data_IF_459271761629
#
_entry.id   IF_459271761629
#
_cell.length_a   1.000
_cell.length_b   1.000
_cell.length_c   1.000
_cell.angle_alpha   90.00
_cell.angle_beta   90.00
_cell.angle_gamma   90.00
#
_symmetry.space_group_name_H-M   'P 1'
#
loop_
_entity.id
_entity.type
_entity.pdbx_description
1 polymer ?
#
# COMPACT_ATOMS: atom_id res chain seq x y z
N UNK A 1 -29.58 15.05 7.19
CA UNK A 1 -28.91 13.50 7.05
C UNK A 1 -27.66 13.45 6.93
N UNK A 2 -26.82 12.57 7.65
CA UNK A 2 -25.60 12.62 7.67
C UNK A 2 -24.67 12.00 6.39
N UNK A 3 -23.81 12.97 5.90
CA UNK A 3 -22.67 12.42 4.59
C UNK A 3 -22.50 11.53 5.23
N UNK A 4 -22.28 9.91 4.77
CA UNK A 4 -21.03 9.38 4.71
C UNK A 4 -20.29 9.54 3.58
N UNK A 5 -19.35 9.48 3.85
CA UNK A 5 -17.91 9.60 2.56
C UNK A 5 -17.08 8.18 2.58
N UNK A 6 -16.82 7.86 1.39
CA UNK A 6 -16.03 7.14 1.09
C UNK A 6 -14.51 7.29 0.33
N UNK A 7 -13.53 7.20 0.24
CA UNK A 7 -12.53 7.13 -0.35
C UNK A 7 -11.85 5.79 -1.29
N UNK A 8 -11.50 6.21 -2.81
CA UNK A 8 -10.73 5.17 -3.47
C UNK A 8 -9.46 5.91 -3.60
N UNK A 9 -8.59 5.01 -3.72
CA UNK A 9 -7.45 5.56 -4.04
C UNK A 9 -6.37 4.81 -4.81
N UNK A 10 -5.81 5.59 -5.53
CA UNK A 10 -4.61 5.25 -6.68
C UNK A 10 -3.63 4.29 -5.50
N UNK A 11 -3.63 2.99 -5.86
CA UNK A 11 -2.78 2.01 -5.27
C UNK A 11 -1.23 2.05 -6.41
N UNK A 12 -0.28 2.79 -5.61
CA UNK A 12 1.02 2.77 -6.50
C UNK A 12 0.84 2.04 -7.83
N UNK A 13 1.37 2.55 -8.75
CA UNK A 13 1.69 2.10 -10.18
C UNK A 13 3.25 2.09 -10.01
N UNK A 14 3.69 0.35 -10.55
CA UNK A 14 4.89 0.39 -10.78
C UNK A 14 5.08 0.17 -12.56
N UNK A 15 6.24 0.63 -13.11
CA UNK A 15 6.49 0.49 -14.68
C UNK A 15 7.29 -0.95 -14.87
N UNK A 16 6.51 -2.06 -15.84
CA UNK A 16 7.09 -3.27 -15.64
C UNK A 16 7.53 -3.42 -17.24
N UNK A 17 8.91 -2.85 -16.97
CA UNK A 17 9.90 -3.42 -18.10
C UNK A 17 10.34 -1.74 -19.08
N UNK A 18 11.25 -2.34 -19.90
CA UNK A 18 12.16 -1.76 -20.50
C UNK A 18 11.33 -0.96 -21.98
N UNK A 19 9.99 -1.42 -22.29
CA UNK A 19 9.42 -1.06 -23.52
C UNK A 19 8.40 0.46 -23.04
N UNK A 20 8.49 0.89 -24.17
CA UNK A 20 7.60 2.17 -24.22
C UNK A 20 5.89 2.18 -24.09
N UNK A 21 5.29 1.01 -23.70
CA UNK A 21 3.99 0.67 -23.79
C UNK A 21 4.19 -0.41 -22.21
N UNK A 22 5.23 -0.77 -21.81
CA UNK A 22 5.12 -1.34 -20.34
C UNK A 22 4.13 -1.03 -19.54
N UNK A 23 3.15 -2.30 -19.48
CA UNK A 23 1.74 -2.27 -18.92
C UNK A 23 2.03 -1.80 -17.21
N UNK A 24 1.45 -0.41 -16.90
CA UNK A 24 1.84 0.28 -15.28
C UNK A 24 1.33 -0.97 -14.51
N UNK A 25 1.46 -1.22 -13.23
CA UNK A 25 0.98 -2.55 -12.63
C UNK A 25 0.87 -1.89 -11.35
N UNK A 26 -0.21 -1.97 -10.82
CA UNK A 26 0.35 -1.62 -9.22
C UNK A 26 0.64 -2.64 -8.41
N UNK A 27 0.48 -2.27 -6.84
CA UNK A 27 1.25 -3.22 -6.35
C UNK A 27 0.93 -4.27 -5.89
N UNK A 28 -0.46 -4.42 -6.18
CA UNK A 28 -1.51 -5.74 -6.35
C UNK A 28 -1.23 -6.82 -6.96
N UNK A 29 -0.21 -6.36 -8.30
CA UNK A 29 0.20 -6.64 -9.65
C UNK A 29 -0.75 -6.61 -10.53
N UNK A 30 -1.55 -5.46 -10.36
CA UNK A 30 -3.12 -5.42 -11.54
C UNK A 30 -2.42 -4.84 -12.71
N UNK A 31 -2.50 -5.37 -13.75
CA UNK A 31 -2.31 -4.71 -14.91
C UNK A 31 -3.20 -4.20 -15.86
N UNK A 32 -2.86 -2.55 -16.36
CA UNK A 32 -3.75 -2.00 -17.30
C UNK A 32 -4.48 -2.95 -18.27
N UNK A 33 -6.08 -2.88 -18.53
CA UNK A 33 -7.07 -1.83 -17.93
C UNK A 33 -7.80 -1.93 -16.69
N UNK A 34 -7.19 -2.79 -15.74
CA UNK A 34 -8.20 -3.21 -14.72
C UNK A 34 -7.97 -1.75 -14.09
N UNK A 35 -9.15 -2.10 -12.97
CA UNK A 35 -9.34 -1.27 -11.83
C UNK A 35 -7.67 -0.81 -11.10
N UNK A 36 -7.39 0.51 -11.00
CA UNK A 36 -6.40 1.06 -10.32
C UNK A 36 -6.87 1.62 -8.84
N UNK A 37 -7.95 1.69 -8.95
CA UNK A 37 -8.33 2.82 -7.81
C UNK A 37 -9.28 1.91 -6.90
N UNK A 38 -9.22 1.08 -5.58
CA UNK A 38 -9.69 0.68 -4.76
C UNK A 38 -10.08 1.58 -3.80
N UNK A 39 -11.38 0.83 -2.88
CA UNK A 39 -11.79 1.19 -1.93
C UNK A 39 -11.47 1.10 -0.64
N UNK A 40 -11.29 2.10 0.12
CA UNK A 40 -10.75 1.53 1.74
C UNK A 40 -9.31 1.65 1.78
N UNK A 41 -8.49 2.02 1.04
CA UNK A 41 -6.70 2.04 1.33
C UNK A 41 -6.68 2.31 2.57
N UNK A 42 -5.88 1.41 3.95
CA UNK A 42 -5.94 2.78 4.94
C UNK A 42 -5.08 3.51 4.82
N UNK A 43 -4.42 4.77 5.20
CA UNK A 43 -3.20 5.20 5.73
C UNK A 43 -2.51 5.61 4.21
N UNK A 44 -3.01 6.90 4.33
CA UNK A 44 -2.24 8.13 3.06
C UNK A 44 -1.47 8.69 4.38
N UNK A 45 -0.21 7.98 4.59
CA UNK A 45 1.26 8.62 4.77
C UNK A 45 1.36 9.77 4.36
N UNK A 46 2.09 11.11 5.00
CA UNK A 46 2.42 11.87 3.76
C UNK A 46 3.61 11.84 3.36
N UNK A 47 4.44 10.20 3.84
CA UNK A 47 5.69 10.17 3.47
C UNK A 47 5.96 8.94 2.75
N UNK A 48 4.62 8.55 2.14
CA UNK A 48 4.59 7.54 0.70
C UNK A 48 5.44 8.00 -0.01
N UNK A 49 6.66 7.21 -0.09
CA UNK A 49 7.70 7.74 -1.51
C UNK A 49 7.20 6.81 -3.18
N UNK A 50 6.17 6.45 -2.59
CA UNK A 50 5.52 5.94 -4.04
C UNK A 50 5.06 7.21 -4.90
N UNK A 51 5.40 7.16 -6.05
CA UNK A 51 4.69 8.13 -7.04
C UNK A 51 4.84 7.60 -7.95
N UNK A 52 3.73 8.67 -9.02
CA UNK A 52 3.49 8.61 -10.09
C UNK A 52 3.96 9.65 -11.14
N UNK A 53 5.45 9.65 -11.53
CA UNK A 53 6.39 10.41 -12.40
C UNK A 53 6.47 10.36 -13.96
N UNK A 54 6.77 11.56 -14.73
CA UNK A 54 7.45 11.12 -15.57
C UNK A 54 9.39 11.19 -15.56
N UNK A 55 9.38 10.76 -16.66
CA UNK A 55 10.86 10.15 -16.38
C UNK A 55 12.23 10.83 -16.26
N UNK A 56 12.83 10.64 -15.75
CA UNK A 56 14.07 11.80 -15.68
C UNK A 56 15.05 11.64 -16.80
N UNK A 57 15.28 10.52 -16.97
CA UNK A 57 15.45 10.18 -18.34
C UNK A 57 15.32 10.29 -19.74
N UNK A 58 15.72 11.24 -20.45
CA UNK A 58 15.88 11.86 -22.19
C UNK A 58 15.99 10.77 -22.54
N UNK A 59 14.87 9.76 -22.98
CA UNK A 59 15.07 8.50 -23.73
C UNK A 59 14.31 7.20 -22.84
N UNK A 60 14.00 6.97 -21.29
CA UNK A 60 13.08 6.66 -21.02
C UNK A 60 11.67 6.54 -21.04
N UNK A 61 10.58 6.00 -21.56
CA UNK A 61 9.56 6.51 -21.75
C UNK A 61 8.49 5.54 -20.85
N UNK A 62 8.62 6.54 -20.09
CA UNK A 62 7.02 6.21 -18.82
C UNK A 62 5.82 6.85 -19.69
N UNK A 63 4.22 6.57 -19.59
CA UNK A 63 3.37 7.04 -20.29
C UNK A 63 3.38 8.56 -20.29
N UNK A 64 3.40 9.95 -20.96
CA UNK A 64 3.07 10.74 -20.63
C UNK A 64 1.47 10.98 -20.29
N UNK A 65 0.86 9.73 -20.43
CA UNK A 65 -0.40 9.82 -20.18
C UNK A 65 -1.02 8.45 -19.94
N UNK A 66 -1.62 8.16 -18.85
CA UNK A 66 -2.45 6.76 -18.36
C UNK A 66 -3.34 7.16 -17.77
N UNK A 67 -4.08 6.11 -18.24
CA UNK A 67 -5.72 5.60 -18.36
C UNK A 67 -6.05 4.72 -17.29
N UNK A 68 -7.21 4.55 -15.88
CA UNK A 68 -7.65 3.51 -15.75
C UNK A 68 -8.92 3.49 -15.14
N UNK A 69 -9.49 2.15 -15.35
CA UNK A 69 -11.21 2.30 -15.03
C UNK A 69 -11.07 2.50 -13.58
N UNK A 70 -12.28 3.36 -13.09
CA UNK A 70 -12.78 3.32 -12.00
C UNK A 70 -13.70 1.96 -11.25
N UNK A 71 -13.10 1.37 -10.39
CA UNK A 71 -13.69 0.32 -9.81
C UNK A 71 -15.04 0.80 -9.03
N UNK A 72 -15.87 -0.66 -9.00
CA UNK A 72 -17.86 -0.26 -8.58
C UNK A 72 -17.88 0.87 -7.71
N UNK A 73 -18.00 1.86 -8.35
CA UNK A 73 -18.48 3.30 -7.48
C UNK A 73 -20.03 2.67 -7.06
N UNK A 74 -20.13 3.39 -5.72
CA UNK A 74 -21.83 3.15 -5.33
C UNK A 74 -22.29 3.71 -6.01
N UNK A 75 -23.82 3.01 -6.77
CA UNK A 75 -24.82 3.58 -7.64
C UNK A 75 -25.66 4.85 -7.09
N UNK A 76 -25.05 5.23 -5.61
CA UNK A 76 -26.24 6.00 -4.82
C UNK A 76 -25.55 7.04 -4.60
N UNK A 77 -24.06 7.43 -4.87
CA UNK A 77 -23.41 8.57 -4.23
C UNK A 77 -24.23 9.96 -4.99
N UNK A 78 -23.87 10.53 -3.81
CA UNK A 78 -24.30 12.26 -4.20
C UNK A 78 -23.26 13.11 -4.45
N UNK A 79 -22.16 13.16 -4.19
CA UNK A 79 -20.56 13.82 -4.56
C UNK A 79 -19.87 13.28 -5.04
N UNK A 80 -18.83 13.39 -5.81
CA UNK A 80 -17.79 13.26 -6.25
C UNK A 80 -16.67 14.21 -5.97
N UNK A 81 -15.47 14.01 -5.65
CA UNK A 81 -14.47 14.88 -5.57
C UNK A 81 -13.41 14.24 -5.82
N UNK A 82 -12.32 14.80 -6.65
CA UNK A 82 -10.88 14.33 -7.17
C UNK A 82 -10.40 15.09 -6.54
N UNK A 83 -8.86 14.17 -5.11
CA UNK A 83 -8.27 15.29 -4.47
C UNK A 83 -6.30 14.83 -5.11
N UNK A 84 -6.01 15.49 -5.37
CA UNK A 84 -4.33 15.50 -5.88
C UNK A 84 -3.35 15.86 -5.08
N UNK A 85 -2.03 15.47 -4.66
CA UNK A 85 -1.08 15.58 -4.39
C UNK A 85 0.01 15.69 -6.00
N UNK A 86 0.79 16.39 -6.24
CA UNK A 86 1.69 16.78 -7.12
C UNK A 86 2.98 17.39 -6.71
N UNK A 87 4.19 17.41 -7.16
CA UNK A 87 5.42 17.60 -6.51
C UNK A 87 6.03 18.64 -8.24
N UNK A 88 6.40 19.90 -8.95
CA UNK A 88 6.77 20.07 -9.96
C UNK A 88 8.18 20.17 -9.62
N UNK A 89 9.33 19.50 -10.48
CA UNK A 89 10.64 20.11 -10.19
C UNK A 89 11.61 20.31 -11.61
N UNK A 90 12.45 21.20 -11.41
CA UNK A 90 12.68 21.89 -12.91
C UNK A 90 12.92 23.47 -13.26
N UNK A 91 14.37 23.70 -13.87
CA UNK A 91 14.54 25.23 -14.18
C UNK A 91 13.03 25.69 -14.90
N UNK A 92 12.69 25.20 -15.47
CA UNK A 92 11.24 25.99 -16.41
C UNK A 92 10.31 24.53 -16.96
N UNK A 93 9.08 25.30 -16.19
CA UNK A 93 8.08 24.84 -16.55
C UNK A 93 7.64 25.12 -17.21
N UNK A 94 7.39 26.31 -17.70
CA UNK A 94 6.44 26.95 -18.67
C UNK A 94 5.91 26.22 -19.86
N UNK A 95 6.24 25.23 -20.17
CA UNK A 95 5.36 24.66 -21.39
C UNK A 95 4.68 23.23 -21.41
N UNK A 96 5.27 22.80 -19.78
CA UNK A 96 4.81 21.40 -19.11
C UNK A 96 3.28 21.62 -19.15
N UNK A 97 2.46 20.52 -19.64
CA UNK A 97 1.15 20.06 -18.90
C UNK A 97 1.06 19.10 -18.21
N UNK A 98 0.42 19.51 -17.22
CA UNK A 98 -0.36 18.21 -16.70
C UNK A 98 -2.25 18.32 -16.00
N UNK A 99 -2.28 17.71 -16.33
CA UNK A 99 -3.90 17.38 -16.20
C UNK A 99 -4.41 15.91 -15.57
N UNK A 100 -5.08 16.11 -14.84
CA UNK A 100 -6.12 15.16 -13.92
C UNK A 100 -8.01 15.11 -14.69
N UNK A 101 -8.29 14.09 -15.45
CA UNK A 101 -9.19 14.44 -16.33
C UNK A 101 -9.92 13.47 -15.80
N UNK A 102 -11.77 13.38 -15.47
CA UNK A 102 -11.87 12.52 -14.87
C UNK A 102 -13.46 12.21 -16.47
N UNK A 103 -13.46 10.64 -17.00
CA UNK A 103 -14.15 10.42 -18.18
C UNK A 103 -15.19 9.42 -18.09
N UNK A 104 -16.14 9.44 -18.56
CA UNK A 104 -17.26 8.89 -18.26
C UNK A 104 -17.13 8.23 -20.47
N UNK A 105 -16.72 6.59 -20.13
CA UNK A 105 -16.06 5.91 -21.33
C UNK A 105 -14.69 6.41 -21.29
N UNK A 106 -14.02 4.96 -21.38
CA UNK A 106 -12.32 4.87 -22.08
C UNK A 106 -12.17 6.00 -22.72
N UNK A 107 -11.11 6.80 -22.31
CA UNK A 107 -10.72 8.27 -22.96
C UNK A 107 -10.00 8.37 -24.42
N UNK A 108 -11.07 7.79 -25.19
CA UNK A 108 -10.60 7.82 -26.66
C UNK A 108 -11.67 8.78 -27.12
N UNK A 109 -11.44 8.74 -28.58
CA UNK A 109 -12.35 9.24 -29.55
C UNK A 109 -14.03 9.07 -29.05
N UNK A 110 -14.90 9.41 -28.90
CA UNK A 110 -16.21 9.59 -28.27
C UNK A 110 -16.67 9.37 -26.41
N UNK A 111 -15.29 9.53 -26.08
CA UNK A 111 -15.71 9.19 -24.44
C UNK A 111 -15.99 11.05 -24.00
N UNK A 112 -16.65 11.61 -22.84
CA UNK A 112 -16.63 12.56 -22.56
C UNK A 112 -15.99 13.02 -21.04
N UNK A 113 -15.26 13.96 -20.87
CA UNK A 113 -15.11 14.56 -20.20
C UNK A 113 -15.91 14.82 -18.89
N UNK A 114 -15.86 14.93 -18.25
CA UNK A 114 -17.22 15.13 -16.53
C UNK A 114 -15.95 15.86 -15.70
N UNK A 115 -15.25 15.90 -15.63
CA UNK A 115 -14.64 17.22 -14.93
C UNK A 115 -12.52 17.08 -14.94
N UNK A 116 -11.87 18.11 -14.89
CA UNK A 116 -10.39 18.34 -15.32
C UNK A 116 -9.72 19.15 -13.92
N UNK A 117 -9.00 18.51 -13.23
CA UNK A 117 -7.99 19.67 -12.51
C UNK A 117 -6.79 19.88 -13.60
N UNK A 118 -6.68 21.00 -14.02
CA UNK A 118 -5.64 21.60 -14.76
C UNK A 118 -4.70 22.67 -13.87
N UNK A 119 -3.78 21.75 -14.07
CA UNK A 119 -2.13 22.68 -13.14
C UNK A 119 -2.51 23.99 -14.17
N UNK A 120 -1.88 24.85 -13.94
CA UNK A 120 -1.93 26.41 -14.15
C UNK A 120 -0.59 26.47 -15.07
N UNK A 121 -1.46 26.64 -16.68
CA UNK A 121 -0.54 26.29 -17.40
C UNK A 121 0.72 27.21 -17.59
N UNK A 122 0.87 28.76 -16.49
CA UNK A 122 2.04 29.40 -16.78
C UNK A 122 3.00 29.37 -14.94
N UNK A 123 3.34 27.59 -14.44
CA UNK A 123 4.08 26.90 -13.81
C UNK A 123 5.38 28.11 -13.31
N UNK A 124 5.56 28.98 -14.44
CA UNK A 124 6.92 30.01 -14.10
C UNK A 124 6.98 30.89 -13.41
N UNK A 125 5.66 30.87 -12.68
CA UNK A 125 5.44 32.23 -11.30
C UNK A 125 4.95 31.72 -10.43
N UNK A 126 4.49 30.54 -10.06
CA UNK A 126 3.06 30.11 -9.14
C UNK A 126 4.04 29.08 -8.41
N UNK A 127 4.65 28.20 -8.84
CA UNK A 127 5.03 27.28 -8.40
C UNK A 127 6.60 26.86 -7.43
N UNK A 128 7.30 27.30 -6.41
CA UNK A 128 8.37 26.68 -6.07
C UNK A 128 8.71 25.12 -6.47
N UNK A 129 9.43 24.86 -7.31
CA UNK A 129 10.62 23.63 -7.46
C UNK A 129 10.36 23.00 -6.42
N UNK A 130 9.96 21.39 -6.08
CA UNK A 130 10.21 20.06 -5.24
C UNK A 130 9.55 20.64 -4.17
N UNK A 131 8.66 21.45 -4.46
CA UNK A 131 7.35 21.74 -3.37
C UNK A 131 6.27 20.99 -3.54
N UNK A 132 5.22 20.54 -2.90
CA UNK A 132 3.95 19.68 -2.95
C UNK A 132 3.34 20.25 -2.92
N UNK A 133 2.08 20.47 -3.65
CA UNK A 133 0.70 21.04 -3.76
C UNK A 133 -0.27 20.00 -4.02
N UNK A 134 -1.02 20.41 -3.30
CA UNK A 134 -2.63 19.92 -3.18
C UNK A 134 -4.17 20.35 -3.86
N UNK A 135 -4.51 19.54 -4.87
CA UNK A 135 -5.85 20.49 -5.94
C UNK A 135 -6.83 19.12 -5.37
N UNK A 136 -7.71 20.03 -5.36
CA UNK A 136 -8.87 19.47 -5.07
C UNK A 136 -9.97 20.21 -6.24
N UNK A 137 -10.93 18.72 -6.94
CA UNK A 137 -11.86 19.53 -8.12
C UNK A 137 -12.88 18.34 -7.32
N UNK A 138 -14.10 19.54 -7.01
CA UNK A 138 -16.03 18.82 -7.26
C UNK A 138 -16.20 18.65 -8.83
N UNK A 139 -16.72 17.26 -8.94
CA UNK A 139 -17.28 16.74 -10.26
C UNK A 139 -18.52 16.72 -10.11
N UNK A 140 -19.24 17.36 -11.03
CA UNK A 140 -20.84 17.67 -11.40
C UNK A 140 -21.34 16.47 -11.46
N UNK A 141 -22.29 15.52 -10.76
CA UNK A 141 -22.35 14.19 -10.47
C UNK A 141 -23.87 14.62 -11.33
N UNK A 142 -24.52 15.31 -11.46
CA UNK A 142 -25.13 15.46 -12.73
C UNK A 142 -24.85 15.19 -14.57
N UNK A 143 -23.46 15.33 -14.66
CA UNK A 143 -22.57 14.99 -15.60
C UNK A 143 -22.46 13.29 -15.81
N UNK A 144 -22.59 12.80 -14.62
CA UNK A 144 -22.22 11.34 -15.10
C UNK A 144 -23.67 10.31 -15.17
N UNK A 145 -23.91 9.81 -16.66
CA UNK A 145 -25.17 9.23 -17.18
C UNK A 145 -25.12 8.07 -16.54
N UNK A 146 -23.83 7.26 -16.52
CA UNK A 146 -23.26 5.76 -16.55
C UNK A 146 -22.00 5.71 -15.23
N UNK A 147 -22.58 4.99 -14.27
CA UNK A 147 -21.96 5.46 -12.73
C UNK A 147 -20.41 4.13 -12.54
N UNK A 148 -20.80 2.94 -13.78
CA UNK A 148 -20.05 1.59 -14.06
C UNK A 148 -19.13 2.10 -15.49
N UNK A 149 -18.71 3.02 -15.68
CA UNK A 149 -17.90 3.18 -16.84
C UNK A 149 -17.17 4.77 -16.83
N UNK A 150 -16.55 4.81 -15.68
CA UNK A 150 -16.44 5.92 -14.99
C UNK A 150 -14.61 6.16 -15.25
N UNK A 151 -13.95 6.33 -15.72
CA UNK A 151 -12.65 6.22 -16.26
C UNK A 151 -11.34 8.10 -15.34
N UNK A 152 -10.37 7.75 -14.77
CA UNK A 152 -9.54 8.82 -14.85
C UNK A 152 -8.07 8.60 -15.82
N UNK A 153 -7.73 9.97 -16.08
CA UNK A 153 -6.59 9.87 -17.37
C UNK A 153 -5.95 10.60 -16.44
N UNK A 154 -4.35 11.19 -16.22
CA UNK A 154 -3.54 11.30 -16.34
C UNK A 154 -2.86 11.62 -17.50
N UNK A 155 -2.70 13.06 -17.59
CA UNK A 155 -1.26 13.80 -18.34
C UNK A 155 -0.50 14.54 -17.69
N UNK A 156 0.76 13.71 -18.08
CA UNK A 156 2.47 14.77 -17.25
C UNK A 156 3.09 14.72 -18.86
N UNK A 157 2.90 15.63 -19.34
CA UNK A 157 3.62 16.18 -20.94
C UNK A 157 4.65 17.50 -20.62
N UNK A 158 5.33 16.73 -20.60
CA UNK A 158 6.95 17.99 -20.39
C UNK A 158 6.78 18.66 -21.69
N UNK A 159 6.24 19.12 -22.47
CA UNK A 159 6.48 20.16 -23.92
C UNK A 159 7.89 19.67 -24.30
N UNK A 160 7.81 20.70 -25.46
CA UNK A 160 8.87 20.75 -26.57
C UNK A 160 9.82 21.33 -25.85
N UNK A 161 11.48 20.94 -25.43
CA UNK A 161 12.16 21.92 -25.25
C UNK A 161 12.50 21.95 -23.67
N UNK A 162 11.64 21.07 -22.87
CA UNK A 162 12.15 21.21 -21.37
C UNK A 162 12.80 19.62 -21.22
N UNK A 163 14.03 19.89 -20.54
CA UNK A 163 14.98 18.57 -20.60
C UNK A 163 15.00 18.61 -19.00
N UNK A 164 14.12 19.36 -17.80
CA UNK A 164 14.21 19.58 -16.71
C UNK A 164 13.10 19.48 -15.78
N UNK A 165 11.77 19.61 -16.79
CA UNK A 165 10.82 19.60 -16.34
C UNK A 165 10.22 18.39 -15.47
N UNK A 166 10.30 18.00 -14.22
CA UNK A 166 10.00 16.67 -13.46
C UNK A 166 8.75 16.78 -12.95
N UNK A 167 7.51 15.79 -13.09
CA UNK A 167 6.27 15.93 -12.38
C UNK A 167 6.19 14.89 -11.80
N UNK A 168 5.70 14.64 -10.54
CA UNK A 168 5.50 13.54 -9.52
C UNK A 168 4.33 13.75 -8.87
N UNK A 169 3.34 12.52 -9.25
CA UNK A 169 2.29 12.49 -8.12
C UNK A 169 2.45 11.70 -7.10
N UNK A 170 2.38 12.30 -5.45
CA UNK A 170 2.47 10.98 -4.72
C UNK A 170 0.94 10.32 -4.67
N UNK A 171 -0.11 11.25 -4.29
CA UNK A 171 -0.93 10.18 -4.62
C UNK A 171 -2.53 11.15 -5.10
N UNK A 172 -3.68 10.02 -5.74
CA UNK A 172 -4.96 10.98 -6.42
C UNK A 172 -5.65 9.76 -5.88
N UNK A 173 -6.68 10.58 -4.81
CA UNK A 173 -7.64 10.16 -3.96
C UNK A 173 -9.28 10.49 -5.04
N UNK A 174 -9.84 9.51 -4.86
CA UNK A 174 -11.81 10.36 -5.31
C UNK A 174 -12.22 9.76 -4.08
N UNK A 175 -12.94 11.11 -3.27
CA UNK A 175 -13.76 10.89 -2.69
C UNK A 175 -15.58 11.00 -2.77
N UNK A 176 -15.99 9.99 -2.30
CA UNK A 176 -17.74 9.87 -2.69
C UNK A 176 -18.63 9.42 -1.86
N UNK A 177 -19.09 10.85 -1.95
CA UNK A 177 -20.06 11.21 -0.44
C UNK A 177 -21.11 9.89 -1.03
N UNK A 178 -22.34 9.69 0.02
CA UNK A 178 -23.33 8.95 0.17
C UNK A 178 -24.65 9.74 0.70
N UNK A 179 -25.93 9.22 0.55
CA UNK A 179 -26.90 9.82 1.18
C UNK A 179 -27.06 8.43 2.10
N UNK A 180 -27.23 8.36 3.79
CA UNK A 180 -27.21 7.81 4.44
C UNK A 180 -28.32 6.48 4.47
N UNK A 181 -28.36 5.54 4.26
CA UNK A 181 -28.92 4.67 4.43
C UNK A 181 -28.52 3.23 5.20
N UNK A 182 -29.20 3.02 6.41
CA UNK A 182 -28.74 2.32 7.28
C UNK A 182 -27.66 2.29 7.81
N UNK A 183 -27.08 2.16 9.03
CA UNK A 183 -25.79 1.95 9.92
C UNK A 183 -24.84 1.17 9.28
N UNK A 184 -23.83 1.60 9.03
CA UNK A 184 -22.44 1.00 7.71
C UNK A 184 -22.48 -0.50 9.14
N UNK A 185 -22.82 -1.44 8.15
CA UNK A 185 -22.12 -2.56 8.93
C UNK A 185 -21.25 -2.28 8.65
N UNK A 186 -20.59 -2.01 10.80
CA UNK A 186 -19.12 -2.30 10.81
C UNK A 186 -18.02 -2.93 9.96
N UNK A 187 -17.22 -2.46 9.25
CA UNK A 187 -16.48 -3.11 8.27
C UNK A 187 -15.60 -4.28 8.86
N UNK A 188 -15.69 -5.54 8.50
CA UNK A 188 -15.29 -6.68 9.13
C UNK A 188 -14.47 -6.45 8.72
N UNK A 189 -13.08 -6.46 8.90
CA UNK A 189 -11.78 -6.94 8.41
C UNK A 189 -11.82 -8.07 7.87
N UNK A 190 -12.19 -8.46 7.14
CA UNK A 190 -12.04 -10.14 6.66
C UNK A 190 -10.39 -10.26 6.31
N UNK A 191 -9.87 -10.72 6.99
CA UNK A 191 -8.21 -10.66 6.56
C UNK A 191 -8.05 -12.72 5.88
N UNK A 192 -8.22 -12.45 4.65
CA UNK A 192 -8.33 -13.22 3.62
C UNK A 192 -7.34 -14.09 4.22
N UNK A 193 -6.31 -13.89 4.72
CA UNK A 193 -4.91 -14.79 4.77
C UNK A 193 -5.39 -16.03 5.86
N UNK A 194 -6.12 -16.70 5.47
CA UNK A 194 -6.41 -18.14 5.80
C UNK A 194 -7.51 -17.52 7.80
N UNK A 195 -8.34 -16.56 7.44
CA UNK A 195 -8.74 -16.58 8.84
C UNK A 195 -8.21 -16.14 10.18
N UNK A 196 -6.55 -16.43 10.50
CA UNK A 196 -5.56 -16.26 11.33
C UNK A 196 -6.26 -14.72 11.76
N UNK A 197 -6.31 -14.01 12.89
CA UNK A 197 -5.68 -13.14 13.66
C UNK A 197 -4.56 -12.64 13.78
N UNK A 198 -4.00 -10.93 13.48
CA UNK A 198 -3.15 -10.53 13.23
C UNK A 198 -2.70 -10.81 14.82
N UNK A 199 -1.29 -10.84 15.31
CA UNK A 199 -0.62 -10.53 16.43
C UNK A 199 -0.38 -9.45 16.71
N UNK A 200 -0.77 -9.59 17.76
CA UNK A 200 -0.60 -8.22 18.75
C UNK A 200 0.10 -7.94 19.67
N UNK A 201 0.39 -9.38 20.46
CA UNK A 201 1.56 -9.42 21.30
C UNK A 201 2.20 -10.19 21.36
N UNK A 202 3.47 -9.72 20.86
CA UNK A 202 4.73 -9.78 20.98
C UNK A 202 5.71 -9.47 21.54
N UNK A 203 6.78 -10.37 22.11
CA UNK A 203 8.07 -9.44 22.70
C UNK A 203 9.20 -9.91 22.67
N UNK A 204 10.70 -9.70 22.50
CA UNK A 204 11.78 -9.59 22.58
C UNK A 204 12.51 -9.07 23.18
N UNK A 205 13.22 -9.93 24.20
CA UNK A 205 14.20 -9.91 25.25
C UNK A 205 15.36 -10.59 25.10
N UNK A 206 16.16 -9.53 25.50
CA UNK A 206 17.66 -10.00 25.38
C UNK A 206 18.29 -11.27 26.73
N UNK A 207 19.10 -11.99 26.06
CA UNK A 207 19.51 -13.11 27.38
C UNK A 207 21.24 -13.02 26.81
N UNK A 208 22.31 -13.21 28.38
CA UNK A 208 23.10 -12.92 28.25
C UNK A 208 23.90 -11.99 28.15
N UNK A 209 24.88 -11.32 27.90
CA UNK A 209 26.00 -10.05 28.28
C UNK A 209 25.06 -9.17 27.58
N UNK A 210 24.67 -7.64 28.58
CA UNK A 210 23.83 -6.43 27.90
C UNK A 210 24.76 -6.21 26.45
N UNK A 211 23.96 -5.85 25.67
CA UNK A 211 25.54 -5.04 24.37
C UNK A 211 24.39 -3.61 24.18
N UNK A 212 24.49 -3.25 22.48
CA UNK A 212 24.62 -1.73 22.28
C UNK A 212 23.77 -1.73 21.32
N UNK A 213 23.28 -3.48 20.58
CA UNK A 213 23.30 -3.64 19.13
C UNK A 213 21.36 -3.72 19.48
N UNK A 214 20.63 -2.81 18.06
CA UNK A 214 19.55 -3.01 17.92
C UNK A 214 18.91 -4.28 16.80
N UNK A 215 17.90 -5.05 17.28
CA UNK A 215 17.45 -6.12 16.98
C UNK A 215 15.97 -5.95 16.82
N UNK A 216 15.05 -6.16 14.84
CA UNK A 216 14.41 -6.01 15.04
C UNK A 216 13.47 -6.94 14.32
N UNK A 217 12.26 -7.47 14.33
CA UNK A 217 11.47 -8.72 14.38
C UNK A 217 9.88 -8.65 13.89
N UNK A 218 9.67 -9.89 12.92
CA UNK A 218 8.25 -9.79 12.18
C UNK A 218 8.36 -11.79 12.67
N UNK A 219 6.97 -11.71 13.18
CA UNK A 219 6.24 -12.94 13.20
C UNK A 219 5.01 -13.39 11.72
N UNK A 220 4.69 -14.15 11.36
CA UNK A 220 3.72 -14.16 10.60
C UNK A 220 3.25 -15.78 10.68
N UNK A 221 2.12 -15.59 11.49
CA UNK A 221 1.32 -17.09 11.71
C UNK A 221 0.52 -17.91 10.27
N UNK A 222 0.88 -19.24 10.19
CA UNK A 222 0.51 -19.82 9.30
C UNK A 222 -0.39 -21.15 9.32
N UNK A 223 -1.02 -21.13 8.25
CA UNK A 223 -1.78 -22.82 8.81
C UNK A 223 -2.03 -23.80 7.29
N UNK A 224 -2.52 -24.69 7.15
CA UNK A 224 -2.53 -25.65 6.13
C UNK A 224 -2.94 -24.88 4.98
N UNK A 225 -3.31 -23.84 4.98
CA UNK A 225 -3.66 -23.08 3.28
C UNK A 225 -2.50 -22.21 3.09
N UNK A 226 -1.54 -21.79 4.19
CA UNK A 226 0.11 -21.64 3.83
C UNK A 226 -0.05 -20.25 4.97
N UNK A 227 1.10 -19.47 4.39
CA UNK A 227 1.22 -18.05 5.24
C UNK A 227 -0.01 -16.99 5.55
N UNK A 228 -0.83 -16.54 6.64
CA UNK A 228 -1.32 -15.43 7.05
C UNK A 228 -0.62 -14.18 6.90
N UNK A 229 0.00 -13.74 5.89
CA UNK A 229 0.91 -12.24 6.21
C UNK A 229 0.41 -10.85 6.56
N UNK A 230 -0.82 -11.11 6.12
CA UNK A 230 -1.43 -9.53 6.13
C UNK A 230 -1.96 -9.70 8.01
N UNK A 231 -1.93 -11.23 8.74
CA UNK A 231 -1.83 -11.40 9.67
C UNK A 231 -0.62 -11.15 10.87
N UNK A 232 0.40 -10.64 9.93
CA UNK A 232 1.68 -10.39 10.78
C UNK A 232 1.58 -9.87 11.77
N UNK A 233 2.44 -9.81 12.78
CA UNK A 233 3.10 -8.72 13.79
C UNK A 233 3.43 -7.40 13.25
N UNK A 234 3.16 -6.18 13.85
CA UNK A 234 3.94 -5.25 13.56
C UNK A 234 5.47 -5.14 14.40
N UNK A 235 6.18 -4.38 13.47
CA UNK A 235 7.88 -4.71 13.60
C UNK A 235 8.11 -4.37 14.96
N UNK A 236 9.10 -5.17 16.00
CA UNK A 236 9.44 -5.06 17.08
C UNK A 236 11.15 -5.88 17.65
N UNK A 237 11.05 -5.84 18.56
CA UNK A 237 12.46 -5.63 18.90
C UNK A 237 12.90 -5.37 20.19
N UNK A 238 14.18 -5.33 20.35
CA UNK A 238 15.51 -4.58 21.61
C UNK A 238 16.57 -3.52 20.66
N UNK A 239 16.62 -2.65 21.78
CA UNK A 239 17.92 -1.81 21.45
C UNK A 239 19.39 -1.58 22.01
N UNK A 240 19.15 -2.70 23.10
CA UNK A 240 20.20 -2.91 24.01
C UNK A 240 20.59 -4.36 23.96
N UNK A 241 20.52 -4.94 23.03
CA UNK A 241 20.68 -6.58 22.23
C UNK A 241 22.23 -6.57 22.42
N UNK A 242 23.09 -8.51 22.34
CA UNK A 242 24.07 -9.03 22.40
C UNK A 242 24.47 -8.05 20.90
N UNK A 243 25.67 -7.75 21.11
CA UNK A 243 26.54 -7.67 19.44
C UNK A 243 26.99 -8.69 18.98
N UNK A 244 26.97 -9.93 19.69
CA UNK A 244 27.43 -11.13 19.00
C UNK A 244 25.89 -12.25 19.55
N UNK A 245 25.41 -12.74 18.49
CA UNK A 245 24.25 -13.43 19.09
C UNK A 245 25.06 -14.90 18.74
N UNK A 246 24.95 -15.74 19.77
CA UNK A 246 25.42 -17.35 19.66
C UNK A 246 24.13 -17.73 21.15
N UNK A 247 24.62 -19.02 21.64
CA UNK A 247 24.04 -20.35 22.17
C UNK A 247 23.48 -19.41 23.40
N UNK A 248 24.75 -18.46 24.02
CA UNK A 248 24.79 -18.02 25.26
C UNK A 248 23.78 -16.76 25.61
N UNK A 249 23.93 -15.84 24.47
CA UNK A 249 24.24 -14.47 23.96
C UNK A 249 22.85 -14.47 23.22
N UNK A 250 21.64 -14.15 23.35
CA UNK A 250 20.66 -14.61 22.21
C UNK A 250 19.61 -13.54 22.93
N UNK A 251 18.47 -13.13 21.58
CA UNK A 251 17.26 -12.86 21.59
C UNK A 251 15.85 -13.77 21.87
N UNK A 252 15.24 -13.78 22.95
CA UNK A 252 14.20 -14.65 22.77
C UNK A 252 13.42 -13.95 22.67
N UNK A 253 12.41 -14.51 21.28
CA UNK A 253 11.48 -13.98 20.64
C UNK A 253 10.25 -14.52 21.19
N UNK A 254 9.09 -13.80 22.13
CA UNK A 254 7.73 -14.81 22.05
C UNK A 254 6.46 -13.96 21.82
N UNK A 255 5.42 -14.56 21.53
CA UNK A 255 3.80 -14.25 21.46
C UNK A 255 2.88 -14.85 22.28
N UNK A 256 1.59 -14.64 22.28
CA UNK A 256 0.83 -15.44 21.98
C UNK A 256 -0.19 -16.25 21.09
N UNK A 257 -0.26 -17.46 21.44
CA UNK A 257 -0.83 -18.29 19.83
C UNK A 257 -2.16 -17.73 19.47
N UNK A 258 -1.98 -17.90 18.08
CA UNK A 258 -3.09 -17.06 16.80
C UNK A 258 -3.79 -18.88 17.44
N UNK A 259 -5.23 -19.04 17.64
CA UNK A 259 -6.16 -19.77 17.20
C UNK A 259 -6.31 -20.23 15.61
N UNK A 260 -6.16 -21.12 15.33
CA UNK A 260 -6.27 -21.93 13.92
C UNK A 260 -4.30 -21.86 13.09
N UNK A 261 -3.65 -21.24 13.34
CA UNK A 261 -2.58 -21.43 12.84
C UNK A 261 -1.43 -22.41 13.46
N UNK A 262 -0.77 -23.18 12.52
CA UNK A 262 0.02 -24.44 12.37
C UNK A 262 1.18 -24.53 12.61
N UNK A 263 1.87 -22.91 11.92
CA UNK A 263 2.77 -22.51 12.46
C UNK A 263 3.29 -21.36 12.00
N UNK A 264 4.45 -20.82 12.75
CA UNK A 264 4.99 -19.18 12.82
C UNK A 264 6.44 -19.04 11.60
N UNK A 265 6.35 -18.00 11.01
CA UNK A 265 7.76 -18.10 10.17
C UNK A 265 7.94 -16.96 10.84
N UNK A 266 8.97 -16.63 11.55
CA UNK A 266 10.07 -15.89 12.85
C UNK A 266 11.06 -15.16 11.68
N UNK A 267 11.12 -13.64 11.36
CA UNK A 267 12.09 -13.10 10.54
C UNK A 267 12.43 -12.09 11.33
N UNK A 268 14.03 -12.26 10.80
CA UNK A 268 14.91 -10.76 11.48
C UNK A 268 14.95 -9.62 10.08
N UNK A 269 13.94 -8.83 10.92
CA UNK A 269 13.96 -7.53 10.02
C UNK A 269 15.39 -6.68 9.52
N UNK A 270 15.72 -5.84 10.87
CA UNK A 270 16.89 -5.40 11.41
C UNK A 270 18.09 -6.57 12.24
N UNK A 271 19.35 -6.09 12.04
CA UNK A 271 20.48 -6.78 12.58
C UNK A 271 21.64 -5.41 12.71
N UNK A 272 21.81 -5.19 13.70
CA UNK A 272 22.82 -4.35 13.96
C UNK A 272 24.34 -5.13 14.43
N UNK A 273 24.18 -6.44 14.54
CA UNK A 273 26.02 -6.99 14.69
C UNK A 273 25.73 -8.32 14.37
N UNK A 274 26.50 -8.71 15.03
CA UNK A 274 26.93 -9.91 14.51
C UNK A 274 25.82 -11.44 15.01
N UNK A 275 25.09 -12.36 13.81
CA UNK A 275 25.29 -12.27 12.11
C UNK A 275 24.51 -10.56 11.83
N UNK A 276 25.31 -9.91 10.81
CA UNK A 276 24.69 -9.07 10.23
C UNK A 276 23.61 -9.37 9.04
N UNK A 277 23.13 -10.66 8.88
CA UNK A 277 22.31 -11.17 8.04
C UNK A 277 20.59 -10.81 8.46
N UNK A 278 19.67 -10.50 7.39
CA UNK A 278 18.82 -10.78 7.91
C UNK A 278 17.73 -11.51 7.15
N UNK A 279 16.30 -11.95 7.63
CA UNK A 279 15.35 -13.00 6.70
C UNK A 279 14.84 -14.18 7.80
N UNK A 280 14.69 -14.83 7.38
CA UNK A 280 13.94 -16.25 8.10
C UNK A 280 14.91 -16.73 9.00
N UNK A 281 14.93 -16.35 10.20
CA UNK A 281 15.35 -17.29 10.97
C UNK A 281 14.65 -18.27 11.87
N UNK A 282 13.55 -18.98 11.51
CA UNK A 282 12.57 -20.55 11.93
C UNK A 282 11.39 -19.75 11.59
N UNK A 283 11.08 -21.48 11.11
CA UNK A 283 9.65 -22.14 11.81
C UNK A 283 9.07 -22.26 13.18
N UNK A 284 8.14 -22.14 13.56
CA UNK A 284 8.28 -22.44 14.77
C UNK A 284 6.66 -23.26 15.35
N UNK A 285 6.71 -24.45 15.80
CA UNK A 285 5.09 -24.69 16.33
C UNK A 285 4.44 -23.82 17.25
N UNK A 286 3.26 -24.10 17.22
CA UNK A 286 2.36 -23.17 18.30
C UNK A 286 2.90 -24.06 19.75
N UNK A 287 2.74 -23.54 20.68
CA UNK A 287 2.92 -24.13 22.26
C UNK A 287 3.99 -24.91 22.35
N UNK A 288 5.23 -24.04 22.03
CA UNK A 288 6.73 -23.96 21.91
C UNK A 288 6.83 -23.37 23.58
N UNK A 289 6.11 -22.80 24.00
CA UNK A 289 6.25 -21.94 25.42
C UNK A 289 7.11 -20.34 25.05
N UNK A 290 7.15 -19.57 26.13
CA UNK A 290 8.17 -18.30 26.40
C UNK A 290 9.67 -18.55 25.63
N UNK A 291 9.85 -18.18 24.67
CA UNK A 291 11.62 -18.50 24.05
C UNK A 291 11.89 -19.87 23.59
N UNK A 292 11.36 -20.45 23.41
CA UNK A 292 11.16 -21.97 22.78
C UNK A 292 11.30 -22.92 24.02
N UNK A 293 11.26 -22.56 25.20
CA UNK A 293 11.51 -23.93 26.50
C UNK A 293 10.63 -24.62 26.52
N UNK A 294 9.41 -24.48 25.93
CA UNK A 294 8.58 -25.84 25.71
C UNK A 294 7.34 -26.39 27.44
N UNK A 295 7.19 -24.78 28.11
CA UNK A 295 6.12 -25.08 29.24
C UNK A 295 5.24 -24.21 29.58
N UNK A 296 4.73 -23.97 28.52
CA UNK A 296 3.83 -22.40 28.81
C UNK A 296 2.75 -23.21 27.54
N UNK A 297 1.18 -23.23 28.40
CA UNK A 297 -0.24 -23.37 27.25
C UNK A 297 0.08 -22.01 26.81
N UNK A 298 -0.29 -21.41 25.76
CA UNK A 298 -0.96 -20.38 25.15
C UNK A 298 0.29 -19.46 24.15
N UNK A 299 1.85 -19.63 24.78
CA UNK A 299 2.41 -18.70 24.89
C UNK A 299 3.56 -19.42 23.66
N UNK A 300 4.21 -18.94 22.70
CA UNK A 300 5.12 -19.75 21.49
C UNK A 300 6.10 -18.73 21.32
N UNK A 301 7.56 -18.92 21.45
CA UNK A 301 8.76 -18.38 21.23
C UNK A 301 9.65 -19.26 20.37
N UNK A 302 10.82 -18.52 20.19
CA UNK A 302 12.32 -18.83 19.38
C UNK A 302 13.39 -17.97 20.20
N UNK A 303 14.56 -18.45 19.85
CA UNK A 303 15.53 -17.99 20.29
C UNK A 303 16.72 -17.70 18.76
N UNK A 304 16.60 -16.46 18.96
CA UNK A 304 17.82 -15.92 17.73
C UNK A 304 19.34 -15.95 18.34
N UNK A 305 19.67 -17.12 17.99
CA UNK A 305 21.18 -17.65 18.72
C UNK A 305 22.50 -16.66 17.38
N UNK A 306 21.94 -16.43 16.50
CA UNK A 306 22.47 -16.08 15.10
C UNK A 306 22.92 -17.00 13.86
N UNK A 307 21.93 -17.89 14.20
CA UNK A 307 21.98 -18.65 12.50
C UNK A 307 21.51 -17.46 11.88
N UNK A 308 22.33 -17.84 10.29
CA UNK A 308 22.36 -16.92 8.81
C UNK A 308 20.65 -17.00 8.68
N UNK A 309 20.18 -15.81 8.23
CA UNK A 309 19.11 -15.53 8.17
C UNK A 309 18.81 -16.45 6.69
N UNK A 310 17.79 -17.15 6.41
CA UNK A 310 17.40 -18.00 5.33
C UNK A 310 16.69 -16.74 4.22
N UNK A 311 15.56 -17.20 3.87
CA UNK A 311 14.43 -16.46 2.74
C UNK A 311 14.35 -14.85 3.53
N UNK A 312 14.19 -13.84 2.47
CA UNK A 312 13.98 -12.69 2.93
C UNK A 312 12.58 -12.80 3.09
N UNK A 313 12.15 -11.53 4.44
CA UNK A 313 11.04 -11.50 4.46
C UNK A 313 10.21 -10.83 2.97
N UNK A 314 9.45 -11.21 2.34
CA UNK A 314 8.76 -10.24 1.10
C UNK A 314 8.06 -9.98 1.51
N UNK A 315 7.74 -8.65 2.45
CA UNK A 315 6.30 -7.56 1.82
C UNK A 315 5.36 -8.04 1.16
N UNK A 316 5.58 -8.15 0.06
CA UNK A 316 4.27 -8.40 -0.79
C UNK A 316 3.40 -9.47 -0.92
N UNK A 317 3.79 -10.60 -0.35
CA UNK A 317 2.96 -11.53 0.42
C UNK A 317 2.09 -11.01 1.72
N UNK A 318 2.81 -9.70 2.30
CA UNK A 318 1.62 -9.45 4.02
C UNK A 318 -0.06 -8.66 3.13
N UNK A 319 0.81 -8.51 1.89
CA UNK A 319 -0.81 -7.68 1.37
C UNK A 319 -2.13 -9.21 1.06
N UNK A 320 -2.34 -9.91 2.03
CA UNK A 320 -3.73 -10.06 2.19
C UNK A 320 -4.91 -9.41 1.16
N UNK A 321 -4.73 -10.03 0.12
CA UNK A 321 -6.27 -9.29 -0.42
C UNK A 321 -7.29 -9.17 0.18
N UNK A 322 -7.75 -7.96 0.51
CA UNK A 322 -8.69 -8.03 1.05
C UNK A 322 -9.77 -7.79 -0.12
N UNK A 323 -10.70 -8.84 -0.43
CA UNK A 323 -11.62 -8.87 -1.19
C UNK A 323 -12.59 -8.78 0.09
N UNK A 324 -13.79 -7.31 0.02
CA UNK A 324 -14.82 -7.31 0.32
C UNK A 324 -15.91 -7.93 -0.43
N UNK A 325 -15.97 -8.92 0.80
CA UNK A 325 -17.17 -9.78 0.22
C UNK A 325 -18.48 -9.10 0.54
N UNK A 326 -19.55 -8.46 -0.12
CA UNK A 326 -20.51 -8.40 0.44
C UNK A 326 -21.38 -9.72 -0.33
N UNK A 327 -22.15 -9.96 0.73
CA UNK A 327 -23.32 -11.11 0.42
C UNK A 327 -23.84 -10.59 -0.93
N UNK A 328 -24.42 -11.65 -1.49
CA UNK A 328 -25.24 -11.12 -3.10
C UNK A 328 -26.15 -10.68 -2.87
N UNK A 329 -26.52 -9.81 -3.44
CA UNK A 329 -27.81 -8.55 -3.73
C UNK A 329 -29.01 -9.62 -3.22
N UNK A 330 -29.24 -9.20 -2.16
CA UNK A 330 -31.07 -10.06 -1.56
C UNK A 330 -31.98 -10.70 -2.91
N UNK A 331 -32.10 -11.70 -3.21
CA UNK A 331 -32.24 -12.24 -4.23
C UNK A 331 -34.14 -11.80 -3.51
N UNK A 332 -34.68 -10.64 -4.42
CA UNK A 332 -35.66 -9.91 -4.22
C UNK A 332 -37.44 -10.54 -4.01
N UNK A 333 -37.91 -10.37 -3.16
CA UNK A 333 -39.14 -11.13 -2.99
C UNK A 333 -39.93 -9.91 -3.57
#
# INVERSE_FOLDING_TARGET
MATVLSFYEMVQAVNEGSSPHAPLVNKYQATIPNDLLYPYVRGIVADDLSYVGNPTVIGAETPDKISFKIDNLPLDFTSVTVNVRLQANGTDLSNGTVSVDMYQGLPRSGSTRIGEIDFPADISGAYTAATWYEFTQVINVALITDRKDLWMHIRMDRGTGLSDALFRMSWLVLQVGRPTYQLAETPVSKNYANSLRKIVIASAIQKGTTGTTKWRYRIVPCDADGCAVGSASDEFGVGDGNDTLDATDHICISWLDIVGATSYKVYRMFAGGTPSSTGLIGTVLPGLGDCGTGEDEGDTGIKDTGDEGGEEFDESLCQGVTTVTYPSAEDTV
#
